data_IF_512427618794
#
_entry.id   IF_512427618794
#
_cell.length_a   1.000
_cell.length_b   1.000
_cell.length_c   1.000
_cell.angle_alpha   90.00
_cell.angle_beta   90.00
_cell.angle_gamma   90.00
#
_symmetry.space_group_name_H-M   'P 1'
#
loop_
_entity.id
_entity.type
_entity.pdbx_description
1 polymer ?
#
# COMPACT_ATOMS: atom_id res chain seq x y z
N UNK A 1 3.67 4.63 -5.95
CA UNK A 1 2.91 3.59 -5.90
C UNK A 1 1.08 3.71 -5.68
N UNK A 2 0.55 4.16 -4.79
CA UNK A 2 -1.11 3.95 -4.56
C UNK A 2 -1.54 4.69 -5.86
N UNK A 3 -1.26 6.07 -6.04
CA UNK A 3 -1.92 7.01 -7.29
C UNK A 3 -1.83 5.92 -8.87
N UNK A 4 -0.75 4.93 -8.63
CA UNK A 4 -0.59 4.41 -10.19
C UNK A 4 -1.67 2.85 -9.71
N UNK A 5 -1.73 2.63 -8.71
CA UNK A 5 -2.49 1.35 -8.32
C UNK A 5 -4.07 1.69 -8.12
N UNK A 6 -4.26 2.20 -7.80
CA UNK A 6 -5.29 2.97 -7.79
C UNK A 6 -6.45 3.75 -9.52
N UNK A 7 -5.41 3.88 -10.70
CA UNK A 7 -6.04 4.61 -11.69
C UNK A 7 -5.77 3.33 -12.42
N UNK A 8 -4.99 1.91 -11.97
CA UNK A 8 -5.43 0.84 -12.72
C UNK A 8 -6.66 0.48 -12.96
N UNK A 9 -6.35 0.10 -11.27
CA UNK A 9 -7.90 -0.40 -10.80
C UNK A 9 -9.10 0.30 -11.41
N UNK A 10 -9.25 1.63 -11.45
CA UNK A 10 -10.27 2.63 -11.86
C UNK A 10 -9.90 2.38 -13.34
N UNK A 11 -9.28 2.10 -13.94
CA UNK A 11 -9.40 1.05 -15.85
C UNK A 11 -9.72 -0.13 -15.87
N UNK A 12 -9.65 -0.87 -14.71
CA UNK A 12 -11.09 -2.25 -14.99
C UNK A 12 -9.88 -3.27 -14.44
N UNK A 13 -8.29 -2.74 -14.05
CA UNK A 13 -7.63 -4.20 -14.29
C UNK A 13 -8.12 -4.81 -12.76
N UNK A 14 -8.52 -5.89 -12.72
CA UNK A 14 -8.84 -6.71 -12.13
C UNK A 14 -8.00 -7.53 -11.22
N UNK A 15 -6.46 -7.84 -11.71
CA UNK A 15 -5.66 -7.97 -11.09
C UNK A 15 -4.08 -7.40 -11.07
N UNK A 16 -3.85 -7.44 -9.92
CA UNK A 16 -2.28 -6.26 -9.83
C UNK A 16 -1.28 -7.36 -9.21
N UNK A 17 0.20 -7.25 -9.73
CA UNK A 17 1.07 -8.03 -9.23
C UNK A 17 1.92 -7.14 -8.55
N UNK A 18 2.48 -7.37 -7.25
CA UNK A 18 3.39 -6.46 -6.85
C UNK A 18 5.06 -7.25 -6.75
N UNK A 19 6.00 -6.78 -7.23
CA UNK A 19 7.04 -7.66 -7.37
C UNK A 19 7.96 -7.54 -6.09
N UNK A 20 8.52 -8.04 -5.42
CA UNK A 20 9.42 -7.80 -4.46
C UNK A 20 10.56 -8.32 -4.38
N UNK A 21 10.63 -9.57 -5.34
CA UNK A 21 12.48 -9.44 -5.69
C UNK A 21 13.55 -8.71 -5.48
N UNK A 22 13.51 -7.97 -5.11
CA UNK A 22 14.83 -6.98 -4.75
C UNK A 22 13.99 -6.05 -3.84
N UNK A 23 13.26 -6.06 -3.02
CA UNK A 23 12.50 -5.54 -1.75
C UNK A 23 13.03 -5.98 -0.79
N UNK A 24 14.20 -5.01 -0.26
CA UNK A 24 14.90 -5.37 1.20
C UNK A 24 14.53 -5.24 2.36
N UNK A 25 12.76 -4.49 2.31
CA UNK A 25 12.05 -4.66 3.76
C UNK A 25 11.26 -3.73 3.37
N UNK A 26 10.18 -3.59 3.97
CA UNK A 26 8.52 -2.91 4.19
C UNK A 26 8.11 -1.84 5.41
N UNK A 27 7.91 -0.87 5.23
CA UNK A 27 7.79 -0.12 6.24
C UNK A 27 5.55 -0.57 6.21
N UNK A 28 5.02 0.43 7.41
CA UNK A 28 3.96 0.36 7.94
C UNK A 28 3.11 1.03 6.70
N UNK A 29 4.05 2.08 5.70
CA UNK A 29 3.17 3.37 4.90
C UNK A 29 3.02 2.09 3.76
N UNK A 30 4.24 1.29 3.28
CA UNK A 30 4.22 0.21 2.34
C UNK A 30 3.07 -0.98 2.46
N UNK A 31 2.80 -1.20 3.57
CA UNK A 31 1.83 -2.47 3.69
C UNK A 31 0.46 -2.19 4.05
N UNK A 32 0.63 -0.39 4.54
CA UNK A 32 -0.74 -0.50 4.43
C UNK A 32 -1.30 0.19 3.21
N UNK A 33 -0.49 0.42 2.12
CA UNK A 33 -0.90 1.36 0.69
C UNK A 33 -1.04 -0.35 0.19
N UNK A 34 -0.18 -1.41 0.46
CA UNK A 34 -0.59 -2.79 -0.34
C UNK A 34 -2.14 -2.95 0.09
N UNK A 35 -2.44 -2.98 1.28
CA UNK A 35 -3.40 -3.54 2.23
C UNK A 35 -4.50 -2.81 1.50
N UNK A 36 -4.43 -1.14 1.17
CA UNK A 36 -5.99 -0.53 0.70
C UNK A 36 -5.74 -0.74 -0.58
N UNK A 37 -4.94 -1.01 -1.56
CA UNK A 37 -4.70 -1.69 -3.20
C UNK A 37 -5.50 -2.93 -3.13
N UNK A 38 -5.50 -3.72 -1.78
CA UNK A 38 -5.76 -4.98 -2.09
C UNK A 38 -7.61 -4.94 -1.70
N UNK A 39 -8.19 -4.20 -0.72
CA UNK A 39 -9.20 -4.10 -0.57
C UNK A 39 -10.19 -3.27 -1.43
N UNK A 40 -9.28 -2.39 -2.35
CA UNK A 40 -10.40 -2.33 -3.59
C UNK A 40 -10.31 -2.87 -4.18
N UNK A 41 -9.11 -3.77 -4.57
CA UNK A 41 -9.50 -4.85 -5.91
C UNK A 41 -10.21 -6.25 -5.13
N UNK A 42 -10.24 -6.44 -3.97
CA UNK A 42 -11.71 -7.33 -3.68
C UNK A 42 -12.83 -6.83 -3.59
N UNK A 43 -12.97 -5.48 -3.72
CA UNK A 43 -14.51 -4.96 -3.42
C UNK A 43 -14.62 -5.34 -5.17
N UNK A 44 -14.10 -5.08 -6.46
CA UNK A 44 -14.62 -5.91 -7.37
C UNK A 44 -14.57 -7.36 -7.70
N UNK A 45 -15.34 -7.40 -8.31
CA UNK A 45 -15.81 -8.64 -9.20
C UNK A 45 -14.50 -9.43 -9.42
N UNK A 46 -14.13 -11.09 -8.96
CA UNK A 46 -13.13 -11.37 -9.26
C UNK A 46 -12.04 -10.61 -9.29
N UNK A 47 -11.61 -9.56 -8.35
CA UNK A 47 -10.12 -8.83 -8.25
C UNK A 47 -9.17 -9.30 -7.45
N UNK A 48 -7.45 -9.45 -7.65
CA UNK A 48 -7.17 -9.68 -7.03
C UNK A 48 -5.49 -9.08 -7.06
N UNK A 49 -4.73 -8.87 -5.59
CA UNK A 49 -3.59 -8.71 -5.70
C UNK A 49 -2.82 -9.57 -5.24
N UNK A 50 -1.53 -9.59 -6.24
CA UNK A 50 -0.83 -10.98 -6.18
C UNK A 50 0.52 -10.33 -5.91
N UNK A 51 1.45 -11.22 -4.59
CA UNK A 51 2.67 -10.98 -4.62
C UNK A 51 4.16 -11.70 -5.07
N UNK A 52 4.89 -11.10 -5.82
CA UNK A 52 5.72 -11.96 -6.09
C UNK A 52 7.22 -11.99 -5.99
N UNK A 53 7.80 -13.10 -5.13
CA UNK A 53 9.02 -12.98 -4.98
C UNK A 53 9.15 -12.18 -3.62
N UNK A 54 8.54 -12.26 -2.21
CA UNK A 54 8.99 -12.02 -1.65
C UNK A 54 9.69 -12.81 -0.61
N UNK A 55 11.00 -11.92 -0.55
CA UNK A 55 11.78 -12.54 1.04
C UNK A 55 11.16 -13.25 1.63
N UNK A 56 11.81 -14.13 2.61
CA UNK A 56 11.17 -14.63 3.73
C UNK A 56 10.48 -13.57 5.12
N UNK A 57 11.74 -12.98 5.15
CA UNK A 57 11.15 -11.68 6.20
C UNK A 57 10.23 -10.82 5.59
N UNK A 58 9.85 -10.35 4.45
CA UNK A 58 8.42 -9.63 4.02
C UNK A 58 7.54 -10.50 3.87
N UNK A 59 7.99 -11.72 3.49
CA UNK A 59 6.51 -12.84 3.76
C UNK A 59 5.90 -12.99 5.29
N UNK A 60 6.45 -13.01 5.96
CA UNK A 60 6.34 -12.83 7.19
C UNK A 60 6.07 -11.76 7.76
N UNK A 61 6.29 -10.77 7.27
CA UNK A 61 5.79 -9.33 7.84
C UNK A 61 3.92 -8.94 7.47
N UNK A 62 3.87 -9.31 5.85
CA UNK A 62 2.69 -9.68 5.11
C UNK A 62 1.79 -10.09 6.10
N UNK A 63 2.17 -11.61 6.49
CA UNK A 63 1.05 -12.81 7.15
C UNK A 63 1.11 -12.39 8.77
N UNK A 64 1.82 -11.77 9.27
CA UNK A 64 1.90 -10.93 10.72
C UNK A 64 1.03 -9.82 11.33
N UNK A 65 0.71 -9.03 9.79
CA UNK A 65 -0.14 -7.86 9.94
C UNK A 65 -1.26 -8.74 9.33
N UNK A 66 -1.46 -9.92 8.92
CA UNK A 66 -3.28 -10.59 8.37
C UNK A 66 -3.26 -10.13 6.93
N UNK A 67 -2.32 -9.73 6.20
CA UNK A 67 -2.52 -9.19 4.78
C UNK A 67 -2.67 -10.45 3.59
N UNK A 68 -2.34 -11.75 4.15
CA UNK A 68 -2.59 -12.75 3.42
C UNK A 68 -3.87 -13.34 3.79
N UNK A 69 -4.48 -12.29 3.92
CA UNK A 69 -6.23 -12.73 4.13
C UNK A 69 -6.71 -11.91 3.20
N UNK A 70 -6.53 -10.71 2.31
CA UNK A 70 -6.35 -9.87 1.32
C UNK A 70 -5.59 -9.74 0.09
N UNK A 71 -4.80 -10.50 0.21
CA UNK A 71 -3.81 -10.71 -1.18
C UNK A 71 -3.39 -12.38 -1.11
N UNK A 72 -2.87 -12.75 -2.40
CA UNK A 72 -2.28 -14.35 -2.46
C UNK A 72 -0.58 -13.86 -2.40
N UNK A 73 -0.10 -14.37 -1.44
CA UNK A 73 1.46 -14.28 -1.70
C UNK A 73 2.31 -15.55 -2.16
N UNK A 74 3.13 -15.04 -3.34
CA UNK A 74 3.38 -15.83 -4.60
C UNK A 74 2.76 -17.45 -4.36
N UNK A 75 1.75 -16.90 -5.35
CA UNK A 75 0.78 -18.04 -5.20
C UNK A 75 1.94 -19.25 -6.49
N UNK A 76 1.44 -20.60 -6.12
CA UNK A 76 2.16 -21.54 -7.14
C UNK A 76 1.71 -21.42 -8.19
N UNK A 77 0.34 -21.19 -8.63
CA UNK A 77 -0.88 -21.13 -9.91
C UNK A 77 -0.65 -19.90 -10.53
N UNK A 78 0.35 -19.04 -10.24
CA UNK A 78 0.34 -17.54 -10.97
C UNK A 78 0.84 -17.67 -12.46
N UNK A 79 -0.29 -16.70 -13.46
CA UNK A 79 0.10 -17.16 -14.46
C UNK A 79 1.50 -16.46 -14.81
N UNK A 80 2.53 -15.42 -14.13
CA UNK A 80 2.92 -14.64 -14.43
C UNK A 80 4.48 -15.36 -13.70
N UNK A 81 4.20 -16.15 -13.04
CA UNK A 81 5.57 -17.15 -12.77
C UNK A 81 6.64 -16.97 -13.56
N UNK A 82 6.07 -17.88 -15.04
CA UNK A 82 6.71 -18.63 -16.18
C UNK A 82 7.48 -17.10 -16.96
N UNK A 83 7.05 -16.38 -16.49
CA UNK A 83 7.29 -15.20 -17.72
C UNK A 83 8.23 -13.62 -16.53
N UNK A 84 8.33 -14.14 -14.92
CA UNK A 84 8.68 -13.27 -14.43
C UNK A 84 10.07 -12.48 -14.81
N UNK A 85 11.03 -13.16 -15.27
CA UNK A 85 12.19 -12.64 -15.83
C UNK A 85 11.83 -11.60 -17.02
N UNK A 86 11.54 -12.14 -17.37
CA UNK A 86 10.53 -11.07 -19.04
C UNK A 86 10.03 -10.23 -18.61
N UNK A 87 9.71 -9.96 -17.42
CA UNK A 87 8.36 -8.74 -17.05
C UNK A 87 9.11 -7.78 -16.25
N UNK A 88 10.00 -8.29 -15.81
CA UNK A 88 11.41 -7.67 -14.94
C UNK A 88 12.37 -6.68 -15.85
N UNK A 89 12.47 -7.31 -16.90
CA UNK A 89 13.05 -6.94 -17.78
C UNK A 89 12.55 -5.64 -18.77
N UNK A 90 10.74 -5.54 -18.61
CA UNK A 90 10.62 -4.21 -19.18
C UNK A 90 9.87 -3.47 -18.40
N UNK A 91 10.24 -3.63 -16.76
CA UNK A 91 9.90 -2.74 -15.83
C UNK A 91 10.41 -1.67 -15.96
N UNK A 92 9.93 -0.67 -16.44
CA UNK A 92 10.65 0.80 -16.39
C UNK A 92 10.94 1.09 -14.97
N UNK A 93 12.08 1.94 -14.62
CA UNK A 93 12.03 2.66 -13.10
C UNK A 93 10.91 3.55 -13.05
N UNK A 94 10.30 3.71 -11.94
CA UNK A 94 9.27 4.81 -11.54
C UNK A 94 9.01 6.16 -11.84
N UNK A 95 8.49 6.47 -12.43
CA UNK A 95 8.70 8.59 -12.72
C UNK A 95 8.62 8.29 -11.60
N UNK A 96 9.79 9.62 -11.56
CA UNK A 96 10.47 10.28 -10.01
C UNK A 96 9.34 10.94 -9.46
N UNK A 97 9.32 10.15 -7.89
CA UNK A 97 7.82 10.60 -7.19
C UNK A 97 7.73 12.06 -6.93
N UNK A 98 6.39 12.42 -7.80
CA UNK A 98 5.93 13.98 -7.55
C UNK A 98 5.95 14.58 -5.98
N UNK A 99 6.17 15.40 -6.08
CA UNK A 99 6.61 16.38 -4.95
C UNK A 99 5.19 16.39 -4.17
N UNK A 100 4.95 15.35 -3.52
CA UNK A 100 3.65 15.96 -2.57
C UNK A 100 4.27 16.68 -1.73
N UNK A 101 2.89 17.76 -1.04
CA UNK A 101 2.91 18.34 -0.19
C UNK A 101 3.37 18.00 1.46
N UNK A 102 4.03 18.56 2.38
CA UNK A 102 3.90 17.94 3.75
C UNK A 102 2.41 17.41 4.35
N UNK A 103 1.36 17.91 4.24
CA UNK A 103 -0.02 17.77 4.10
C UNK A 103 -0.34 16.43 3.84
N UNK A 104 -0.21 16.42 2.00
CA UNK A 104 -0.54 15.15 1.36
C UNK A 104 0.21 13.89 1.52
N UNK A 105 1.58 14.24 2.36
CA UNK A 105 2.69 12.71 2.54
C UNK A 105 2.13 12.63 3.98
N UNK A 106 1.87 13.77 4.72
CA UNK A 106 0.79 13.05 6.14
C UNK A 106 -0.23 12.33 6.38
N UNK A 107 -0.96 12.73 5.46
CA UNK A 107 -2.37 12.30 5.06
C UNK A 107 -1.87 10.36 4.39
N UNK A 108 -1.03 10.65 3.35
CA UNK A 108 -0.96 9.34 3.09
C UNK A 108 -0.20 8.36 4.27
N UNK A 109 0.18 8.94 4.80
CA UNK A 109 0.76 8.06 5.96
C UNK A 109 -0.40 7.89 7.23
N UNK A 110 -0.70 7.94 7.08
CA UNK A 110 -2.09 8.08 7.83
C UNK A 110 -2.82 7.30 7.32
N UNK A 111 -3.70 7.57 6.18
CA UNK A 111 -4.73 6.37 5.56
C UNK A 111 -3.90 4.99 5.47
N UNK A 112 -2.14 4.71 5.12
CA UNK A 112 -1.79 3.52 5.92
C UNK A 112 -1.74 2.76 6.58
N UNK A 113 -1.81 3.88 7.72
CA UNK A 113 -1.72 3.10 9.37
C UNK A 113 -3.59 3.17 9.45
N UNK A 114 -4.27 4.12 8.92
CA UNK A 114 -5.52 3.47 9.45
C UNK A 114 -6.05 2.04 8.30
N UNK A 115 -5.19 2.16 7.17
CA UNK A 115 -5.66 0.44 6.28
C UNK A 115 -5.38 -0.46 7.42
N UNK A 116 -4.04 -0.12 8.11
CA UNK A 116 -3.81 -1.49 8.50
C UNK A 116 -4.61 -1.91 10.09
N UNK A 117 -4.82 -0.59 10.81
CA UNK A 117 -5.74 -0.60 11.93
C UNK A 117 -6.83 -1.58 11.46
N UNK A 118 -7.41 -1.25 10.61
CA UNK A 118 -9.00 -1.91 10.36
C UNK A 118 -9.15 -3.06 9.89
N UNK A 119 -7.58 -3.98 9.85
CA UNK A 119 -7.58 -5.54 9.21
C UNK A 119 -8.30 -6.17 10.17
N UNK A 120 -7.34 -5.70 11.35
CA UNK A 120 -8.07 -7.14 12.90
C UNK A 120 -8.00 -6.26 14.05
N UNK A 121 -8.26 -7.03 15.26
CA UNK A 121 -8.39 -6.42 16.61
C UNK A 121 -6.62 -5.82 17.00
N UNK A 122 -5.87 -6.88 16.18
CA UNK A 122 -4.54 -7.26 16.94
C UNK A 122 -3.88 -5.89 16.13
N UNK A 123 -3.80 -5.53 14.80
CA UNK A 123 -3.54 -4.31 14.49
C UNK A 123 -4.25 -3.07 15.11
N UNK A 124 -5.58 -3.04 15.22
CA UNK A 124 -6.23 -2.17 15.58
C UNK A 124 -5.68 -1.34 17.14
N UNK A 125 -4.97 -2.54 17.76
CA UNK A 125 -4.35 -1.88 19.32
C UNK A 125 -3.01 -1.36 19.08
N UNK A 126 -2.20 -1.89 18.37
CA UNK A 126 -1.00 -1.92 18.18
C UNK A 126 -0.76 -0.60 16.86
N UNK A 127 -1.35 0.14 16.06
CA UNK A 127 -1.90 0.92 15.42
C UNK A 127 -2.26 2.48 16.38
N UNK A 128 -2.98 2.39 17.07
CA UNK A 128 -4.27 3.34 17.76
C UNK A 128 -3.07 4.54 17.80
N UNK A 129 -2.32 4.55 18.27
CA UNK A 129 -1.40 5.47 19.18
C UNK A 129 -0.74 6.79 18.07
N UNK A 130 -0.42 5.46 17.06
CA UNK A 130 0.09 6.44 15.80
C UNK A 130 -0.48 7.14 14.83
N UNK A 131 -1.87 6.27 14.90
CA UNK A 131 -3.28 6.95 14.16
C UNK A 131 -3.23 8.28 14.92
N UNK A 132 -3.78 8.63 16.58
CA UNK A 132 -4.12 9.00 16.95
C UNK A 132 -3.06 10.37 16.95
N UNK A 133 -1.94 10.23 17.04
CA UNK A 133 -0.67 11.02 16.98
C UNK A 133 -0.80 11.67 15.36
N UNK A 134 -0.91 10.60 14.52
CA UNK A 134 -0.91 11.67 13.34
C UNK A 134 -1.98 12.68 12.86
N UNK A 135 -3.51 12.12 13.30
CA UNK A 135 -4.52 12.87 13.25
C UNK A 135 -4.97 14.01 14.02
N UNK A 136 -3.80 13.96 15.06
CA UNK A 136 -3.67 15.63 15.62
C UNK A 136 -2.71 16.15 14.59
N UNK A 137 -1.41 15.65 14.05
CA UNK A 137 -0.20 16.58 13.49
C UNK A 137 -1.13 16.68 12.48
N UNK A 138 -2.11 16.35 11.88
CA UNK A 138 -2.62 16.78 10.35
C UNK A 138 -3.52 17.63 10.88
N UNK A 139 -4.15 17.80 11.70
CA UNK A 139 -5.38 18.82 12.34
C UNK A 139 -4.15 20.59 12.33
N UNK A 140 -3.28 20.46 13.27
CA UNK A 140 -2.23 21.47 13.39
C UNK A 140 -1.81 22.03 12.07
N UNK A 141 -1.40 21.11 11.61
CA UNK A 141 -0.70 21.14 9.72
C UNK A 141 -1.73 22.06 8.89
N UNK A 142 -3.42 21.91 8.99
CA UNK A 142 -4.21 22.08 8.42
C UNK A 142 -4.40 23.82 8.71
N UNK A 143 -4.86 23.66 10.56
CA UNK A 143 -5.08 24.88 10.57
C UNK A 143 -3.79 25.90 10.51
N UNK A 144 -3.13 25.60 10.39
CA UNK A 144 -1.72 26.39 10.08
C UNK A 144 -1.44 27.14 8.86
N UNK A 145 -1.99 26.31 7.87
CA UNK A 145 -2.21 26.50 6.39
C UNK A 145 -3.48 27.47 5.52
N UNK A 146 -4.50 26.91 6.49
CA UNK A 146 -5.59 28.04 6.34
C UNK A 146 -5.20 29.94 7.03
N UNK A 147 -4.64 29.72 8.37
CA UNK A 147 -3.96 31.16 8.19
C UNK A 147 -2.88 31.62 7.66
N UNK A 148 -2.35 31.35 7.02
CA UNK A 148 -1.49 31.45 5.88
C UNK A 148 -2.08 32.16 4.54
N UNK A 149 -2.90 31.21 4.19
CA UNK A 149 -3.85 31.81 2.86
C UNK A 149 -3.80 33.41 3.03
N UNK A 150 -3.43 34.14 1.93
CA UNK A 150 -3.52 35.65 1.78
C UNK A 150 -4.83 35.95 1.07
N UNK A 151 -5.91 36.74 2.15
CA UNK A 151 -7.26 36.65 1.67
C UNK A 151 -7.15 37.73 0.35
#
# INVERSE_FOLDING_TARGET
MKTFGDHRIANGENLLVVDLGSCTGMDSTFMGTLAGMAARLTASDGGKLQIADPSERNRHSLEDLGLDFLMEIDPPSAAWRENLNAIRSKLAPPLAPGSLGKIQRTKHVLEAHQQLSGINDKNAREFSNVVETMENELSEKEKLAEKSKPG
#
